data_IF_048050091434
#
_entry.id   IF_048050091434
#
_cell.length_a   1.000
_cell.length_b   1.000
_cell.length_c   1.000
_cell.angle_alpha   90.00
_cell.angle_beta   90.00
_cell.angle_gamma   90.00
#
_symmetry.space_group_name_H-M   'P 1'
#
loop_
_entity.id
_entity.type
_entity.pdbx_description
1 polymer ?
#
# COMPACT_ATOMS: atom_id res chain seq x y z
N UNK A 1 -14.88 5.51 -4.96
CA UNK A 1 -14.45 6.53 -5.77
C UNK A 1 -13.33 6.01 -6.63
N UNK A 2 -13.60 6.65 -7.97
CA UNK A 2 -12.43 6.35 -8.59
C UNK A 2 -10.79 7.01 -8.30
N UNK A 3 -9.85 6.33 -8.42
CA UNK A 3 -8.37 6.68 -8.36
C UNK A 3 -8.22 8.11 -8.52
N UNK A 4 -8.51 8.23 -10.01
CA UNK A 4 -8.42 9.42 -10.72
C UNK A 4 -8.86 10.54 -10.12
N UNK A 5 -10.09 10.81 -9.04
CA UNK A 5 -11.01 11.85 -8.52
C UNK A 5 -10.17 12.51 -7.61
N UNK A 6 -9.70 11.46 -6.96
CA UNK A 6 -8.61 11.94 -4.98
C UNK A 6 -7.79 12.81 -5.80
N UNK A 7 -8.34 13.83 -5.16
CA UNK A 7 -7.13 15.60 -4.66
C UNK A 7 -6.10 15.00 -4.30
N UNK A 8 -5.08 14.88 -4.71
CA UNK A 8 -3.56 15.01 -4.17
C UNK A 8 -3.31 16.12 -3.51
N UNK A 9 -3.62 17.36 -4.04
CA UNK A 9 -3.35 18.83 -3.67
C UNK A 9 -2.18 19.33 -2.34
N UNK A 10 -1.52 19.13 -2.04
CA UNK A 10 -1.25 19.40 -1.23
C UNK A 10 -0.07 18.22 0.12
N UNK A 11 -0.34 17.69 -0.30
CA UNK A 11 0.32 15.93 -0.04
C UNK A 11 1.66 16.01 -0.80
N UNK A 12 2.88 15.20 -0.55
CA UNK A 12 3.91 14.96 -1.39
C UNK A 12 4.54 13.48 -0.82
N UNK A 13 4.25 12.66 0.19
CA UNK A 13 3.78 11.53 0.30
C UNK A 13 3.10 10.61 0.30
N UNK A 14 2.66 9.81 -0.77
CA UNK A 14 1.67 8.41 -0.85
C UNK A 14 1.74 7.61 -0.20
N UNK A 15 0.60 6.83 0.97
CA UNK A 15 1.14 5.52 1.00
C UNK A 15 -0.35 5.09 0.68
N UNK A 16 -0.40 3.69 0.08
CA UNK A 16 -1.55 2.91 -0.75
C UNK A 16 -1.37 1.58 0.09
N UNK A 17 -2.69 0.88 0.07
CA UNK A 17 -3.00 -1.01 0.22
C UNK A 17 -2.52 -0.57 -1.17
N UNK A 18 -2.46 -2.38 -0.80
CA UNK A 18 -1.85 -3.34 -2.04
C UNK A 18 -3.29 -4.13 -2.62
N UNK A 19 -3.91 -5.03 -1.77
CA UNK A 19 -4.99 -5.49 -2.08
C UNK A 19 -6.75 -4.56 -1.83
N UNK A 20 -7.12 -4.18 -3.19
CA UNK A 20 -8.05 -3.62 -3.52
C UNK A 20 -8.18 -1.83 -3.54
N UNK A 21 -6.81 -1.68 -3.49
CA UNK A 21 -6.29 -0.44 -4.03
C UNK A 21 -5.22 -0.28 -5.24
N UNK A 22 -4.07 -1.31 -5.77
CA UNK A 22 -3.38 -1.81 -6.47
C UNK A 22 -3.61 -2.96 -7.34
N UNK A 23 -4.03 -4.05 -6.65
CA UNK A 23 -4.62 -4.86 -7.15
C UNK A 23 -5.93 -5.12 -6.82
N UNK A 24 -6.76 -6.26 -7.59
CA UNK A 24 -8.48 -6.41 -7.12
C UNK A 24 -7.69 -7.43 -5.47
N UNK A 25 -8.79 -6.70 -4.55
CA UNK A 25 -9.18 -7.64 -3.36
C UNK A 25 -9.77 -9.13 -3.84
N UNK A 26 -9.44 -10.36 -3.23
CA UNK A 26 -9.81 -11.25 -3.29
C UNK A 26 -10.43 -11.65 -2.14
N UNK A 27 -12.03 -11.78 -2.03
CA UNK A 27 -12.76 -11.38 -0.98
C UNK A 27 -12.89 -13.18 -0.05
N UNK A 28 -12.17 -13.21 1.01
CA UNK A 28 -12.37 -14.84 1.55
C UNK A 28 -10.42 -15.66 1.29
N UNK A 29 -9.99 -14.82 0.39
CA UNK A 29 -8.33 -15.89 -0.27
C UNK A 29 -7.37 -14.66 -0.73
N UNK A 30 -6.25 -15.05 -0.72
CA UNK A 30 -5.41 -14.50 -0.40
C UNK A 30 -4.57 -14.12 -2.12
N UNK A 31 -3.81 -13.27 -2.79
CA UNK A 31 -3.03 -13.67 -4.05
C UNK A 31 -1.56 -14.25 -3.71
N UNK A 32 -1.74 -15.55 -3.97
CA UNK A 32 -0.91 -16.33 -3.64
C UNK A 32 0.73 -16.39 -4.97
N UNK A 33 0.14 -16.41 -5.66
CA UNK A 33 1.25 -16.51 -6.90
C UNK A 33 0.97 -15.32 -7.78
N UNK A 34 2.00 -14.85 -8.92
CA UNK A 34 1.70 -13.84 -9.86
C UNK A 34 0.27 -14.19 -10.95
N UNK A 35 -0.08 -15.02 -10.95
CA UNK A 35 -1.36 -15.55 -12.20
C UNK A 35 -2.66 -14.90 -11.57
N UNK A 36 -2.58 -15.13 -10.26
CA UNK A 36 -3.94 -14.49 -9.59
C UNK A 36 -3.61 -13.28 -9.09
N UNK A 37 -2.61 -12.53 -9.35
CA UNK A 37 -2.27 -10.52 -9.12
C UNK A 37 -2.90 -9.93 -10.61
N UNK A 38 -4.23 -9.47 -10.13
CA UNK A 38 -4.81 -8.32 -11.43
C UNK A 38 -5.31 -7.29 -10.84
N UNK A 39 -4.66 -6.31 -11.57
CA UNK A 39 -4.23 -5.06 -11.24
C UNK A 39 -5.78 -4.67 -11.38
N UNK A 40 -6.53 -3.27 -10.52
CA UNK A 40 -7.76 -2.80 -10.63
C UNK A 40 -7.28 -1.53 -11.90
N UNK A 41 -8.30 -1.44 -12.59
CA UNK A 41 -8.89 -0.34 -13.34
C UNK A 41 -8.14 0.90 -12.99
N UNK A 42 -7.47 1.40 -14.50
CA UNK A 42 -6.79 2.72 -14.24
C UNK A 42 -5.28 3.35 -13.04
N UNK A 43 -4.81 1.88 -12.32
CA UNK A 43 -4.12 2.33 -11.76
C UNK A 43 -2.62 2.77 -12.27
N UNK A 44 -2.47 2.11 -13.49
CA UNK A 44 -1.25 2.22 -14.48
C UNK A 44 -1.34 4.06 -14.43
N UNK A 45 -2.36 4.54 -15.03
CA UNK A 45 -2.67 6.23 -15.14
C UNK A 45 -2.30 6.78 -14.01
N UNK A 46 -3.26 6.29 -12.98
CA UNK A 46 -3.21 7.41 -11.15
C UNK A 46 -1.65 7.08 -11.14
N UNK A 47 -0.89 5.91 -10.90
CA UNK A 47 0.55 5.91 -10.48
C UNK A 47 1.61 6.76 -11.22
N UNK A 48 1.29 6.35 -12.94
CA UNK A 48 2.02 7.18 -13.81
C UNK A 48 2.02 8.67 -13.47
N UNK A 49 0.85 8.95 -13.34
CA UNK A 49 0.50 10.58 -12.56
C UNK A 49 0.90 10.67 -11.50
N UNK A 50 0.81 10.01 -10.31
CA UNK A 50 1.37 10.12 -9.19
C UNK A 50 3.20 10.76 -8.73
N UNK A 51 3.49 9.94 -9.37
CA UNK A 51 5.27 9.56 -9.78
C UNK A 51 5.71 10.76 -10.00
N UNK A 52 4.93 11.57 -10.84
CA UNK A 52 5.23 12.75 -11.06
C UNK A 52 5.29 14.17 -10.16
N UNK A 53 3.96 14.12 -8.87
CA UNK A 53 3.59 14.64 -8.03
C UNK A 53 4.05 14.56 -6.68
N UNK A 54 4.05 13.21 -6.25
CA UNK A 54 5.17 12.69 -4.95
C UNK A 54 6.07 12.56 -4.64
N UNK A 55 6.89 13.14 -4.08
CA UNK A 55 8.41 12.98 -3.61
C UNK A 55 8.63 11.17 -3.03
N UNK A 56 7.64 10.58 -2.74
CA UNK A 56 7.52 8.95 -2.08
C UNK A 56 6.28 8.78 -2.19
N UNK A 57 6.18 7.58 -2.48
CA UNK A 57 5.45 6.36 -3.21
C UNK A 57 5.21 4.98 -2.24
N UNK A 58 4.81 5.21 -1.07
CA UNK A 58 4.92 3.50 -0.39
C UNK A 58 3.39 2.70 -0.61
N UNK A 59 3.75 1.73 -0.14
CA UNK A 59 2.97 0.51 -0.38
C UNK A 59 2.78 -0.32 1.52
N UNK A 60 1.66 -0.26 1.99
CA UNK A 60 1.93 -0.35 3.53
C UNK A 60 0.61 -1.66 3.36
N UNK A 61 0.85 -2.96 3.64
CA UNK A 61 -0.09 -3.83 3.36
C UNK A 61 0.69 -5.15 4.62
N UNK A 62 -1.34 -5.57 4.73
CA UNK A 62 -1.20 -6.40 5.87
C UNK A 62 -1.08 -7.90 5.09
N UNK A 63 -0.16 -8.56 4.95
CA UNK A 63 -0.10 -10.27 3.90
C UNK A 63 0.19 -11.21 4.81
N UNK A 64 -0.88 -11.62 5.78
CA UNK A 64 -1.30 -12.35 6.48
C UNK A 64 -1.24 -13.95 6.01
N UNK A 65 -1.40 -14.21 4.20
CA UNK A 65 -1.27 -15.38 3.98
C UNK A 65 -0.06 -15.88 4.18
N UNK A 66 0.95 -15.24 4.43
CA UNK A 66 2.11 -15.78 4.82
C UNK A 66 2.02 -16.79 6.08
N UNK A 67 1.58 -15.70 6.97
CA UNK A 67 2.00 -16.07 8.73
C UNK A 67 1.22 -17.49 8.73
N UNK A 68 -0.02 -17.47 7.97
CA UNK A 68 -1.50 -18.56 8.11
C UNK A 68 -0.46 -20.08 6.87
N UNK A 69 0.46 -20.07 5.92
CA UNK A 69 1.38 -20.22 6.20
C UNK A 69 1.10 -21.00 4.29
N UNK A 70 -0.40 -20.46 3.87
CA UNK A 70 -0.94 -20.19 2.74
C UNK A 70 0.14 -19.91 1.59
N UNK A 71 0.70 -19.11 1.31
CA UNK A 71 2.16 -18.80 0.84
C UNK A 71 3.44 -18.60 1.45
N UNK A 72 4.31 -18.45 1.10
CA UNK A 72 6.03 -17.90 1.67
C UNK A 72 6.14 -16.57 1.12
N UNK A 73 6.85 -16.15 2.57
CA UNK A 73 7.71 -14.98 2.20
C UNK A 73 8.10 -14.79 0.81
N UNK A 74 8.82 -15.89 0.24
CA UNK A 74 9.69 -15.69 -1.17
C UNK A 74 8.46 -15.63 -1.71
N UNK A 75 7.21 -16.25 -2.11
CA UNK A 75 6.20 -16.23 -2.68
C UNK A 75 5.78 -14.85 -2.94
N UNK A 76 5.31 -13.86 -1.65
CA UNK A 76 4.95 -12.47 -1.51
C UNK A 76 6.07 -11.82 -2.42
N UNK A 77 7.51 -11.95 -2.23
CA UNK A 77 8.19 -11.34 -2.59
C UNK A 77 8.94 -11.29 -4.19
N UNK A 78 8.31 -12.22 -4.90
CA UNK A 78 7.85 -12.27 -6.05
C UNK A 78 7.34 -11.74 -6.94
N UNK A 79 5.85 -11.60 -5.71
CA UNK A 79 4.79 -10.79 -6.27
C UNK A 79 4.87 -9.45 -6.49
N UNK A 80 5.43 -8.94 -5.24
CA UNK A 80 6.02 -7.85 -5.07
C UNK A 80 6.85 -7.53 -6.04
N UNK A 81 8.33 -7.69 -6.61
CA UNK A 81 9.04 -7.52 -7.61
C UNK A 81 8.05 -7.51 -8.84
N UNK A 82 7.65 -8.03 -9.00
CA UNK A 82 6.40 -8.53 -10.60
C UNK A 82 5.33 -7.38 -10.81
N UNK A 83 5.07 -7.08 -9.52
CA UNK A 83 4.35 -5.75 -9.45
C UNK A 83 4.83 -4.66 -9.76
N UNK A 84 5.99 -4.34 -8.94
CA UNK A 84 7.04 -3.02 -9.41
C UNK A 84 7.17 -3.15 -10.61
N UNK A 85 7.72 -3.69 -10.97
CA UNK A 85 8.44 -4.33 -12.83
C UNK A 85 7.31 -3.91 -13.74
N UNK A 86 6.34 -3.94 -13.31
CA UNK A 86 5.12 -3.68 -14.47
C UNK A 86 4.65 -1.99 -14.18
N UNK A 87 4.52 -1.90 -12.83
CA UNK A 87 3.99 -0.26 -12.80
C UNK A 87 5.60 0.57 -13.27
N UNK A 88 6.77 -0.09 -13.08
CA UNK A 88 7.51 1.01 -13.81
C UNK A 88 7.50 0.56 -15.43
N UNK A 89 6.80 -0.26 -16.09
CA UNK A 89 6.72 -0.40 -17.34
C UNK A 89 6.05 0.42 -18.10
N UNK A 90 4.31 0.94 -16.90
CA UNK A 90 3.60 2.04 -17.13
C UNK A 90 4.26 3.20 -16.40
N UNK A 91 5.46 3.56 -16.66
CA UNK A 91 6.05 4.78 -16.23
C UNK A 91 5.28 5.40 -14.89
N UNK A 92 5.20 4.14 -13.96
CA UNK A 92 4.49 4.55 -12.69
C UNK A 92 5.99 4.26 -11.44
N UNK A 93 6.02 4.46 -10.67
CA UNK A 93 7.05 4.64 -9.31
C UNK A 93 6.30 3.54 -7.87
N UNK A 94 7.01 3.14 -7.07
CA UNK A 94 6.88 2.46 -5.94
C UNK A 94 8.57 2.83 -4.94
N UNK A 95 8.37 3.42 -4.44
CA UNK A 95 9.75 3.77 -3.42
C UNK A 95 10.17 2.43 -2.44
N UNK A 96 9.14 2.18 -1.66
CA UNK A 96 9.43 1.32 -1.22
C UNK A 96 7.64 0.72 -0.73
N UNK A 97 8.33 -1.23 0.08
CA UNK A 97 7.16 -1.98 0.33
C UNK A 97 6.95 -2.01 1.92
N UNK A 98 6.56 -1.40 2.72
CA UNK A 98 6.41 -2.05 4.50
C UNK A 98 4.97 -2.97 4.39
N UNK A 99 5.15 -3.92 4.79
CA UNK A 99 4.61 -5.09 4.71
C UNK A 99 4.17 -5.64 5.86
N UNK A 100 3.03 -7.10 6.69
CA UNK A 100 3.21 -7.37 7.84
C UNK A 100 2.38 -8.40 7.80
N UNK A 101 2.89 -9.73 8.15
CA UNK A 101 2.58 -11.12 7.73
C UNK A 101 1.82 -11.40 9.36
N UNK A 102 1.82 -10.53 10.76
CA UNK A 102 1.52 -10.94 11.61
C UNK A 102 -0.08 -11.77 11.52
N UNK A 103 -0.34 -12.53 12.15
CA UNK A 103 -1.41 -12.88 12.61
C UNK A 103 -2.55 -12.00 13.62
N UNK A 104 -1.51 -11.92 15.07
CA UNK A 104 -1.52 -11.55 16.08
C UNK A 104 -2.30 -9.52 15.92
N UNK A 105 -3.10 -9.39 16.67
CA UNK A 105 -3.31 -7.96 16.57
C UNK A 105 -2.67 -6.83 17.60
N UNK A 106 -2.37 -7.70 18.07
CA UNK A 106 -0.20 -7.23 19.11
C UNK A 106 0.20 -6.63 18.45
N UNK A 107 1.02 -6.95 17.60
CA UNK A 107 1.59 -6.52 16.57
C UNK A 107 1.37 -5.48 15.71
N UNK A 108 1.76 -3.90 16.57
CA UNK A 108 1.35 -3.11 15.59
C UNK A 108 1.91 -2.71 14.69
N UNK A 109 2.84 -3.05 13.50
CA UNK A 109 2.40 -3.12 12.52
C UNK A 109 1.74 -3.77 11.58
N UNK A 110 1.04 -4.07 12.47
CA UNK A 110 -0.29 -4.90 11.30
C UNK A 110 -1.64 -3.57 11.66
N UNK A 111 -1.64 -3.27 10.51
CA UNK A 111 -3.33 -2.39 10.42
C UNK A 111 -4.29 -2.96 10.76
N UNK A 112 -4.66 -2.30 11.92
CA UNK A 112 -4.52 -0.96 12.13
C UNK A 112 -3.86 -0.14 12.68
N UNK A 113 -2.69 -0.80 13.41
CA UNK A 113 -1.58 -0.64 14.36
C UNK A 113 -1.22 0.46 13.43
N UNK A 114 -0.21 1.47 14.15
CA UNK A 114 0.79 2.49 13.20
C UNK A 114 2.13 2.23 12.47
N UNK A 115 2.53 0.96 13.33
CA UNK A 115 4.14 0.25 13.05
C UNK A 115 4.75 0.50 11.85
N UNK A 116 4.09 0.10 10.59
CA UNK A 116 4.24 0.71 9.14
C UNK A 116 4.48 2.12 8.82
N UNK A 117 4.16 2.72 9.54
CA UNK A 117 3.73 4.24 9.34
C UNK A 117 5.49 4.64 10.03
N UNK A 118 5.77 4.02 11.47
CA UNK A 118 6.83 4.42 12.40
C UNK A 118 7.94 3.97 11.54
N UNK A 119 7.95 3.02 10.94
CA UNK A 119 8.73 1.75 9.88
C UNK A 119 9.31 3.12 9.01
N UNK A 120 8.46 3.63 8.46
CA UNK A 120 8.85 4.71 7.10
C UNK A 120 9.48 6.29 7.81
N UNK A 121 8.64 6.58 8.81
CA UNK A 121 9.54 7.72 10.02
C UNK A 121 11.05 7.84 10.16
N UNK A 122 11.03 6.69 10.48
CA UNK A 122 11.95 5.96 11.09
C UNK A 122 13.26 6.20 9.85
N UNK A 123 13.11 5.81 8.66
CA UNK A 123 13.79 5.35 7.00
C UNK A 123 13.85 6.59 6.23
N UNK A 124 12.93 7.63 6.51
CA UNK A 124 12.61 8.91 6.03
C UNK A 124 12.21 10.02 6.63
N UNK A 125 13.31 10.12 7.14
CA UNK A 125 13.23 11.17 8.88
C UNK A 125 12.85 12.55 8.22
N UNK A 126 12.39 13.03 7.23
CA UNK A 126 12.19 14.21 6.29
C UNK A 126 10.53 14.38 6.17
N UNK A 127 10.12 13.11 6.63
CA UNK A 127 8.33 13.03 5.99
C UNK A 127 7.97 13.82 6.95
N UNK A 128 6.83 14.32 6.27
CA UNK A 128 5.80 15.43 7.00
C UNK A 128 4.51 15.19 7.26
N UNK A 129 3.72 14.99 8.49
CA UNK A 129 2.84 13.64 8.32
C UNK A 129 1.56 14.34 8.12
N UNK A 130 1.43 16.20 8.17
CA UNK A 130 0.54 16.36 7.41
C UNK A 130 0.23 16.31 5.97
N UNK A 131 1.29 16.32 5.73
CA UNK A 131 2.05 16.27 4.12
C UNK A 131 1.68 14.35 3.60
N UNK A 132 1.17 13.70 4.80
CA UNK A 132 0.88 12.49 3.99
C UNK A 132 -0.55 11.65 3.96
N UNK A 133 -0.59 11.25 2.66
CA UNK A 133 -1.68 10.53 2.36
C UNK A 133 -1.90 8.98 2.12
N UNK A 134 -2.54 9.04 2.83
CA UNK A 134 -2.93 7.20 3.05
C UNK A 134 -4.66 6.95 1.52
N UNK A 135 -3.85 5.87 1.05
CA UNK A 135 -5.72 5.15 0.15
C UNK A 135 -5.19 3.84 0.45
N UNK A 136 -6.89 3.12 0.76
CA UNK A 136 -7.44 2.03 1.09
C UNK A 136 -8.41 2.02 0.93
N UNK A 137 -8.92 0.77 1.05
CA UNK A 137 -10.51 0.17 0.80
C UNK A 137 -10.98 -0.24 1.93
N UNK A 138 -10.49 -0.58 3.21
CA UNK A 138 -10.70 -0.77 3.99
C UNK A 138 -11.01 -0.12 5.52
N UNK A 139 -12.15 -0.92 6.56
CA UNK A 139 -11.50 0.19 7.96
C UNK A 139 -10.78 0.01 8.51
N UNK A 140 -9.78 -0.88 7.88
CA UNK A 140 -8.44 -1.03 8.83
C UNK A 140 -7.96 0.19 8.35
N UNK A 141 -7.64 0.74 7.04
CA UNK A 141 -6.61 1.27 6.30
C UNK A 141 -7.08 2.80 7.07
N UNK A 142 -8.39 2.95 7.10
CA UNK A 142 -8.79 4.41 7.54
C UNK A 142 -8.41 4.86 9.43
N UNK A 143 -8.41 3.43 9.81
CA UNK A 143 -8.39 3.46 11.58
C UNK A 143 -6.89 3.39 11.16
N UNK A 144 -5.86 3.09 10.34
CA UNK A 144 -4.23 3.56 9.94
C UNK A 144 -3.97 4.23 10.05
N UNK A 145 -4.26 5.07 8.89
CA UNK A 145 -4.35 6.71 8.81
C UNK A 145 -4.71 7.59 10.11
N UNK A 146 -6.02 7.58 10.54
CA UNK A 146 -6.40 8.12 12.00
C UNK A 146 -5.04 8.11 13.24
N UNK A 147 -4.57 6.70 13.28
CA UNK A 147 -4.07 5.98 14.33
C UNK A 147 -1.96 6.65 13.64
N UNK A 148 -2.22 7.13 12.20
CA UNK A 148 -0.77 7.69 11.99
C UNK A 148 -0.96 9.14 12.36
N UNK A 149 -2.14 10.11 12.79
CA UNK A 149 -2.15 11.70 12.14
C UNK A 149 -1.98 11.87 10.94
N UNK A 150 -2.52 11.19 9.81
CA UNK A 150 -2.64 11.92 8.44
C UNK A 150 -3.82 11.74 7.59
N UNK A 151 -4.06 12.13 6.63
CA UNK A 151 -5.13 11.90 5.88
C UNK A 151 -5.51 10.50 5.32
N UNK A 152 -6.61 9.98 5.39
CA UNK A 152 -7.28 8.87 5.02
C UNK A 152 -8.31 8.88 3.51
N UNK A 153 -8.09 8.18 2.92
CA UNK A 153 -8.88 8.35 1.89
C UNK A 153 -9.32 6.94 1.41
N UNK A 154 -10.85 7.08 1.74
CA UNK A 154 -11.11 5.29 1.10
C UNK A 154 -11.49 5.41 -0.93
N UNK A 155 -11.20 4.34 -1.16
CA UNK A 155 -12.02 3.77 -2.91
C UNK A 155 -12.74 2.98 -2.80
#
# INVERSE_FOLDING_TARGET
MQLKDIDISGYDTLLLDRDGVINKLRSNDYVKCWEEFEFVPGIFEALSKWSKHFKYIFIVTNQRGVGKGVMSEQDLLKIHQRMCEEIIAHKGRIDKIYYCTALTEEDNRRKPGNGMFLDIIRDYSEIVKERCLMIGDSDNDMKFAENCGIRGVRV
#
